data_IF_842681064758
#
_entry.id   IF_842681064758
#
_cell.length_a   1.000
_cell.length_b   1.000
_cell.length_c   1.000
_cell.angle_alpha   90.00
_cell.angle_beta   90.00
_cell.angle_gamma   90.00
#
_symmetry.space_group_name_H-M   'P 1'
#
loop_
_entity.id
_entity.type
_entity.pdbx_description
1 polymer ?
#
# COMPACT_ATOMS: atom_id res chain seq x y z
N UNK A 1 -5.62 -19.79 11.16
CA UNK A 1 -4.94 -18.95 10.95
C UNK A 1 -5.02 -18.31 9.58
N UNK A 2 -5.14 -16.69 9.69
CA UNK A 2 -5.33 -16.39 8.43
C UNK A 2 -4.06 -16.12 7.26
N UNK A 3 -4.30 -16.35 6.41
CA UNK A 3 -3.06 -16.91 5.13
C UNK A 3 -2.41 -15.41 4.99
N UNK A 4 -3.09 -14.05 5.34
CA UNK A 4 -2.53 -12.49 5.24
C UNK A 4 -0.95 -12.11 6.19
N UNK A 5 -1.12 -13.29 7.41
CA UNK A 5 0.02 -13.68 8.44
C UNK A 5 1.35 -14.25 7.38
N UNK A 6 1.15 -15.33 6.84
CA UNK A 6 2.52 -15.52 5.84
C UNK A 6 2.73 -14.70 4.82
N UNK A 7 1.95 -13.73 3.86
CA UNK A 7 2.54 -12.74 2.91
C UNK A 7 3.35 -11.63 3.74
N UNK A 8 3.09 -11.05 4.46
CA UNK A 8 3.56 -10.26 5.36
C UNK A 8 5.06 -11.17 6.10
N UNK A 9 5.71 -12.61 6.58
CA UNK A 9 6.67 -12.81 6.55
C UNK A 9 7.85 -12.64 5.43
N UNK A 10 7.36 -13.02 4.19
CA UNK A 10 7.61 -13.08 3.00
C UNK A 10 8.29 -11.71 2.66
N UNK A 11 7.34 -10.94 2.47
CA UNK A 11 8.05 -9.12 2.32
C UNK A 11 8.95 -8.92 3.42
N UNK A 12 8.79 -9.45 4.58
CA UNK A 12 9.57 -8.94 5.52
C UNK A 12 11.38 -10.19 5.56
N UNK A 13 11.26 -11.11 5.12
CA UNK A 13 12.24 -12.05 4.88
C UNK A 13 13.06 -11.49 3.56
N UNK A 14 12.25 -10.95 2.40
CA UNK A 14 12.61 -9.88 1.39
C UNK A 14 14.07 -8.84 1.47
N UNK A 15 13.34 -8.13 2.56
CA UNK A 15 13.34 -6.90 2.98
C UNK A 15 15.00 -7.08 3.56
N UNK A 16 15.20 -8.12 4.61
CA UNK A 16 16.41 -8.81 5.01
C UNK A 16 17.35 -9.16 3.98
N UNK A 17 17.10 -9.61 3.15
CA UNK A 17 17.36 -10.16 1.81
C UNK A 17 18.17 -9.18 0.84
N UNK A 18 17.50 -8.16 0.92
CA UNK A 18 17.46 -7.05 0.41
C UNK A 18 18.69 -5.98 0.98
N UNK A 19 18.87 -5.92 2.16
CA UNK A 19 19.63 -5.62 3.30
C UNK A 19 21.02 -6.74 3.10
N UNK A 20 20.83 -7.76 3.37
CA UNK A 20 22.06 -8.63 3.01
C UNK A 20 23.00 -8.20 1.57
N UNK A 21 22.06 -8.39 0.18
CA UNK A 21 22.62 -7.67 -0.82
C UNK A 21 23.03 -6.67 -0.85
N UNK A 22 22.92 -5.09 0.05
CA UNK A 22 23.72 -4.23 0.06
C UNK A 22 22.89 -3.18 -0.44
N UNK A 23 21.47 -3.29 -0.56
CA UNK A 23 20.80 -2.21 -0.70
C UNK A 23 20.50 -0.97 0.01
N UNK A 24 20.45 -0.19 -0.05
CA UNK A 24 19.87 0.92 1.26
C UNK A 24 18.19 1.13 1.65
N UNK A 25 17.91 0.68 0.81
CA UNK A 25 16.05 0.82 1.25
C UNK A 25 15.60 -0.22 0.57
N UNK A 26 14.11 -0.40 1.09
CA UNK A 26 13.06 -1.24 0.10
C UNK A 26 11.93 -0.40 -0.18
N UNK A 27 11.40 -0.21 -0.96
CA UNK A 27 9.83 0.26 -1.31
C UNK A 27 9.12 -0.88 -2.04
N UNK A 28 7.99 -1.41 -0.78
CA UNK A 28 6.83 -1.91 -0.70
C UNK A 28 6.37 -1.38 -2.14
N UNK A 29 5.59 -2.03 -2.63
CA UNK A 29 4.99 -1.53 -4.39
C UNK A 29 3.63 -1.75 -3.95
N UNK A 30 2.96 -0.54 -3.23
CA UNK A 30 1.56 -0.50 -2.29
C UNK A 30 0.75 0.56 -3.56
N UNK A 31 0.91 -0.03 -5.19
CA UNK A 31 0.33 0.82 -6.15
C UNK A 31 -0.07 0.15 -7.14
N UNK A 32 -0.96 0.24 -8.11
CA UNK A 32 -1.57 0.23 -9.68
C UNK A 32 -2.10 -1.51 -9.24
N UNK A 33 -3.06 -1.72 -8.20
CA UNK A 33 -3.99 -2.64 -7.81
C UNK A 33 -3.21 -4.20 -7.53
N UNK A 34 -2.15 -3.87 -7.08
CA UNK A 34 -1.18 -5.40 -6.68
C UNK A 34 -1.55 -5.36 -5.19
N UNK A 35 -1.46 -6.35 -4.80
CA UNK A 35 -1.92 -6.93 -3.13
C UNK A 35 -1.62 -5.81 -2.55
N UNK A 36 -1.04 -5.01 -1.99
CA UNK A 36 -0.80 -3.94 -0.95
C UNK A 36 -2.20 -3.33 -1.32
N UNK A 37 -2.05 -3.01 -2.72
CA UNK A 37 -2.78 -1.84 -2.84
C UNK A 37 -4.89 -2.54 -2.64
N UNK A 38 -4.68 -3.07 -2.97
CA UNK A 38 -6.23 -4.44 -3.47
C UNK A 38 -6.60 -4.35 -1.58
N UNK A 39 -5.70 -4.12 -0.51
CA UNK A 39 -5.86 -4.07 0.81
C UNK A 39 -6.47 -2.90 1.51
N UNK A 40 -5.68 -1.49 0.30
CA UNK A 40 -6.27 -0.35 1.21
C UNK A 40 -7.42 0.15 0.57
N UNK A 41 -7.94 -0.22 -0.49
CA UNK A 41 -8.88 0.05 -1.77
C UNK A 41 -9.86 -0.65 -1.22
N UNK A 42 -11.29 0.10 -1.01
CA UNK A 42 -12.56 -0.62 -0.55
C UNK A 42 -13.23 -1.19 -2.10
N UNK A 43 -12.93 -1.24 -3.08
CA UNK A 43 -13.76 -1.68 -4.40
C UNK A 43 -13.03 -3.09 -4.41
N UNK A 44 -11.89 -3.41 -3.66
CA UNK A 44 -11.38 -4.73 -3.94
C UNK A 44 -11.31 -5.20 -2.58
N UNK A 45 -11.10 -4.85 -1.02
CA UNK A 45 -11.00 -5.00 0.06
C UNK A 45 -12.23 -5.04 0.46
N UNK A 46 -13.14 -6.20 0.60
CA UNK A 46 -14.52 -7.07 1.32
C UNK A 46 -14.41 -7.99 2.55
N UNK A 47 -12.86 -7.65 3.18
CA UNK A 47 -12.57 -8.42 4.39
C UNK A 47 -13.62 -7.47 5.26
N UNK A 48 -14.23 -8.54 6.31
CA UNK A 48 -14.95 -8.16 7.37
C UNK A 48 -14.32 -8.56 8.53
N UNK A 49 -12.55 -8.86 8.66
CA UNK A 49 -11.92 -9.28 9.86
C UNK A 49 -10.84 -8.71 9.92
N UNK A 50 -10.09 -8.75 10.75
CA UNK A 50 -9.07 -7.88 11.35
C UNK A 50 -8.03 -7.02 9.94
N UNK A 51 -8.81 -7.42 8.44
CA UNK A 51 -7.76 -6.94 7.55
C UNK A 51 -8.04 -5.92 6.20
N UNK A 52 -9.90 -5.61 7.16
CA UNK A 52 -11.15 -4.98 6.20
C UNK A 52 -11.70 -4.01 7.39
N UNK A 53 -12.93 -3.44 6.11
CA UNK A 53 -14.11 -3.15 6.95
C UNK A 53 -13.60 -1.26 7.63
N UNK A 54 -12.65 -1.06 8.24
CA UNK A 54 -11.77 -0.02 8.51
C UNK A 54 -11.13 0.77 8.08
N UNK A 55 -10.52 2.16 7.56
CA UNK A 55 -9.58 2.45 7.29
C UNK A 55 -8.25 2.04 8.01
N UNK A 56 -7.86 1.76 9.25
CA UNK A 56 -7.10 1.79 9.97
C UNK A 56 -6.80 -0.35 10.11
N UNK A 57 -8.04 -0.87 9.49
CA UNK A 57 -7.54 -2.19 9.49
C UNK A 57 -7.11 -2.92 7.91
N UNK A 58 -7.60 -2.02 6.90
CA UNK A 58 -7.23 -2.02 5.65
C UNK A 58 -5.74 -1.61 5.77
N UNK A 59 -5.01 -0.25 6.28
CA UNK A 59 -3.85 -0.03 6.43
C UNK A 59 -2.78 -0.97 7.16
N UNK A 60 -3.65 -2.11 7.75
CA UNK A 60 -2.85 -2.83 8.69
C UNK A 60 -1.50 -3.66 8.15
N UNK A 61 -2.01 -4.02 6.56
CA UNK A 61 -0.77 -5.00 5.99
C UNK A 61 -0.15 -4.40 5.90
N UNK A 62 -0.04 -2.61 5.27
CA UNK A 62 0.99 -1.99 4.82
C UNK A 62 1.92 -1.61 6.01
N UNK A 63 1.13 -1.45 7.01
CA UNK A 63 2.15 -0.76 8.52
C UNK A 63 2.40 -1.85 8.82
N UNK A 64 1.99 -3.21 8.88
CA UNK A 64 2.72 -4.16 9.62
C UNK A 64 4.00 -4.58 9.11
N UNK A 65 4.19 -4.00 7.39
CA UNK A 65 5.53 -4.75 6.96
C UNK A 65 6.93 -4.01 7.37
N UNK A 66 6.00 -2.83 7.81
CA UNK A 66 7.50 -1.63 8.21
C UNK A 66 8.49 -2.50 9.89
N UNK A 67 9.45 -2.63 9.74
CA UNK A 67 9.87 -3.45 11.30
C UNK A 67 11.08 -2.23 11.78
N UNK A 68 11.26 -1.10 11.20
CA UNK A 68 11.99 -0.07 11.83
C UNK A 68 13.28 -0.07 11.90
N UNK A 69 13.86 -1.06 10.92
CA UNK A 69 15.15 -1.55 10.96
C UNK A 69 15.80 -0.97 9.35
N UNK A 70 15.21 -0.51 8.70
CA UNK A 70 15.69 0.04 7.16
C UNK A 70 14.79 0.95 6.47
N UNK A 71 15.32 1.32 5.97
CA UNK A 71 14.67 2.45 4.89
C UNK A 71 13.39 2.15 4.72
N UNK A 72 12.13 2.45 4.99
CA UNK A 72 10.96 1.82 4.46
C UNK A 72 10.18 2.64 3.12
N UNK A 73 9.61 2.54 2.09
CA UNK A 73 9.36 3.44 1.37
C UNK A 73 8.14 3.21 0.54
N UNK A 74 6.93 3.98 0.26
CA UNK A 74 6.16 3.17 -0.05
C UNK A 74 5.36 3.82 -1.16
N UNK A 75 4.95 3.50 -2.04
CA UNK A 75 4.46 3.65 -3.02
C UNK A 75 3.10 3.92 -3.65
N UNK A 76 2.36 4.97 -3.74
CA UNK A 76 0.63 5.12 -3.34
C UNK A 76 0.13 5.73 -4.66
N UNK A 77 -0.81 5.56 -5.27
CA UNK A 77 -1.41 6.28 -6.21
C UNK A 77 -3.51 6.66 -6.04
N UNK A 78 -3.01 7.73 -5.23
CA UNK A 78 -4.77 7.85 -4.62
C UNK A 78 -5.66 7.88 -5.51
N UNK A 79 -5.36 8.36 -6.99
CA UNK A 79 -6.26 8.63 -7.69
C UNK A 79 -6.37 7.53 -9.55
N UNK A 80 -5.79 6.25 -8.79
CA UNK A 80 -5.18 5.50 -10.20
C UNK A 80 -6.25 4.26 -9.81
N UNK A 81 -7.01 4.20 -11.07
CA UNK A 81 -7.97 3.39 -12.11
C UNK A 81 -7.32 2.14 -12.23
N UNK A 82 -5.84 1.91 -12.41
CA UNK A 82 -5.17 1.03 -13.15
C UNK A 82 -5.43 -0.65 -12.36
N UNK A 83 -5.94 -1.39 -13.31
CA UNK A 83 -5.80 -2.95 -12.19
C UNK A 83 -7.62 -3.21 -11.32
N UNK A 84 -8.52 -2.02 -11.92
CA UNK A 84 -9.47 -2.01 -11.38
C UNK A 84 -9.40 -1.25 -9.75
N UNK A 85 -8.47 -0.28 -9.47
CA UNK A 85 -8.84 0.21 -8.65
C UNK A 85 -9.46 1.65 -8.95
N UNK A 86 -9.62 2.29 -7.83
CA UNK A 86 -10.67 3.49 -8.05
C UNK A 86 -11.87 3.40 -6.65
N UNK A 87 -11.53 4.06 -5.16
CA UNK A 87 -12.99 3.72 -4.45
C UNK A 87 -13.50 5.34 -4.34
N UNK A 88 -14.62 5.44 -3.59
CA UNK A 88 -15.23 6.33 -3.51
C UNK A 88 -14.79 7.17 -2.33
N UNK A 89 -14.13 6.68 -0.93
CA UNK A 89 -13.04 6.74 -0.22
C UNK A 89 -12.26 6.99 -0.30
N UNK A 90 -11.47 6.80 -1.25
CA UNK A 90 -10.01 7.06 -1.43
C UNK A 90 -8.87 7.97 -0.62
N UNK A 91 -9.92 9.74 -0.94
CA UNK A 91 -9.15 10.35 -0.30
C UNK A 91 -9.11 10.35 1.27
N UNK A 92 -10.06 9.75 1.97
CA UNK A 92 -9.77 9.31 3.47
C UNK A 92 -9.36 8.07 3.55
N UNK A 93 -9.35 7.17 3.02
CA UNK A 93 -8.44 6.08 3.01
C UNK A 93 -6.37 6.60 2.76
N UNK A 94 -5.98 6.85 1.87
CA UNK A 94 -4.56 7.42 1.29
C UNK A 94 -4.15 8.58 2.68
N UNK A 95 -5.51 9.47 3.28
CA UNK A 95 -4.94 10.36 3.98
C UNK A 95 -4.60 9.51 5.14
N UNK A 96 -5.85 8.44 5.65
CA UNK A 96 -5.32 7.66 6.78
C UNK A 96 -4.26 6.81 6.93
N UNK A 97 -3.68 6.43 5.70
CA UNK A 97 -2.78 5.84 5.36
C UNK A 97 -1.39 6.60 5.59
N UNK A 98 -0.96 7.70 4.77
CA UNK A 98 -0.55 8.66 5.32
C UNK A 98 -0.30 9.67 6.55
N UNK A 99 -1.19 9.58 7.17
CA UNK A 99 -1.09 9.56 8.57
C UNK A 99 -0.70 9.05 9.96
N UNK A 100 -1.04 7.52 9.27
CA UNK A 100 -0.22 6.64 10.04
C UNK A 100 1.29 6.20 9.11
N UNK A 101 1.63 6.26 8.54
CA UNK A 101 3.84 6.32 7.92
C UNK A 101 3.78 7.44 8.19
N UNK A 102 3.48 8.26 8.81
CA UNK A 102 4.06 9.84 9.26
C UNK A 102 4.34 9.47 10.74
N UNK A 103 3.70 8.37 11.45
CA UNK A 103 3.90 8.12 12.53
C UNK A 103 5.09 7.12 12.59
N UNK A 104 5.79 6.49 11.38
CA UNK A 104 6.76 5.55 11.25
C UNK A 104 7.84 6.18 10.61
N UNK A 105 9.17 5.45 11.26
CA UNK A 105 10.27 6.32 10.61
C UNK A 105 10.36 5.70 9.38
N UNK A 106 9.85 6.65 8.21
CA UNK A 106 9.93 6.26 6.45
C UNK A 106 11.50 6.88 6.25
N UNK A 107 11.87 6.17 4.93
CA UNK A 107 12.90 7.16 4.25
C UNK A 107 12.12 8.48 3.67
N UNK A 108 11.11 8.04 2.57
CA UNK A 108 10.57 8.46 1.86
C UNK A 108 9.22 8.35 1.48
N UNK A 109 8.31 8.56 0.62
CA UNK A 109 6.79 8.44 0.41
C UNK A 109 6.76 8.69 -1.20
N UNK A 110 6.44 7.69 -2.02
CA UNK A 110 6.50 7.80 -3.48
C UNK A 110 5.01 7.89 -3.71
N UNK A 111 4.43 9.19 -4.08
CA UNK A 111 3.10 9.36 -4.57
C UNK A 111 3.27 9.35 -6.28
N UNK A 112 2.83 8.27 -7.05
CA UNK A 112 2.73 8.25 -8.04
C UNK A 112 1.27 8.82 -9.02
N UNK A 113 1.01 9.92 -9.57
CA UNK A 113 0.06 10.01 -10.32
C UNK A 113 -0.61 9.13 -11.57
N UNK A 114 -1.00 8.38 -11.52
CA UNK A 114 -2.28 7.78 -12.65
C UNK A 114 -2.42 9.07 -13.87
N UNK A 115 -1.79 9.52 -14.84
CA UNK A 115 -2.29 10.06 -15.68
C UNK A 115 -3.51 8.94 -16.29
N UNK A 116 -5.12 9.75 -15.76
CA UNK A 116 -5.85 9.15 -16.84
C UNK A 116 -5.67 10.20 -17.98
N UNK A 117 -5.79 8.84 -19.09
CA UNK A 117 -5.68 9.11 -20.19
C UNK A 117 -6.95 10.14 -20.75
N UNK A 118 -6.20 11.72 -21.35
CA UNK A 118 -7.72 12.58 -21.66
C UNK A 118 -7.95 11.36 -23.17
N UNK A 119 -8.89 10.83 -22.92
CA UNK A 119 -9.33 9.83 -24.08
C UNK A 119 -10.94 10.90 -24.07
N UNK A 120 -10.61 11.78 -24.82
CA UNK A 120 -12.30 11.68 -26.19
C UNK A 120 -13.19 12.39 -25.61
N UNK A 121 -13.66 13.63 -26.31
CA UNK A 121 -15.22 14.13 -25.70
C UNK A 121 -16.03 13.39 -26.06
N UNK A 122 -17.18 12.40 -25.58
CA UNK A 122 -18.06 12.36 -26.74
C UNK A 122 -18.48 12.89 -27.41
N UNK A 123 -18.86 12.19 -28.99
CA UNK A 123 -19.41 12.48 -29.71
C UNK A 123 -20.90 12.30 -30.13
#
# INVERSE_FOLDING_TARGET
>A
MPTTMFLGEDFRKSAVLAKKAGFDGVEPHGANGYLIDQFLESVTNKCTDKCGGSLVNCARFLLGLDQGRFPFVSRLPPNGGFGGMGSEDNCEMFTCVMEQLGKHKIGYLVVSMATVPTSATPT
#
